data_IF_023994224114
#
_entry.id   IF_023994224114
#
_cell.length_a   1.000
_cell.length_b   1.000
_cell.length_c   1.000
_cell.angle_alpha   90.00
_cell.angle_beta   90.00
_cell.angle_gamma   90.00
#
_symmetry.space_group_name_H-M   'P 1'
#
loop_
_entity.id
_entity.type
_entity.pdbx_description
1 polymer ?
#
# COMPACT_ATOMS: atom_id res chain seq x y z
N UNK A 1 -23.01 21.75 -27.96
CA UNK A 1 -22.99 20.33 -27.95
C UNK A 1 -22.41 18.36 -28.16
N UNK A 2 -21.72 18.78 -26.74
CA UNK A 2 -20.90 17.72 -27.02
C UNK A 2 -19.84 17.94 -25.88
N UNK A 3 -19.51 18.70 -24.76
CA UNK A 3 -18.78 19.13 -23.97
C UNK A 3 -19.85 19.32 -22.35
N UNK A 4 -20.55 19.15 -22.70
CA UNK A 4 -21.33 19.46 -21.25
C UNK A 4 -22.25 18.04 -20.59
N UNK A 5 -21.35 16.60 -21.91
CA UNK A 5 -21.51 15.71 -21.26
C UNK A 5 -20.74 14.70 -20.31
N UNK A 6 -19.82 15.19 -19.54
CA UNK A 6 -18.58 15.20 -18.37
C UNK A 6 -19.76 15.08 -16.99
N UNK A 7 -20.45 16.27 -17.37
CA UNK A 7 -21.33 16.67 -16.10
C UNK A 7 -22.56 15.21 -16.09
N UNK A 8 -23.10 15.17 -17.37
CA UNK A 8 -23.92 13.90 -17.68
C UNK A 8 -23.58 12.87 -17.12
N UNK A 9 -22.41 12.37 -17.60
CA UNK A 9 -21.85 11.02 -17.13
C UNK A 9 -22.02 11.00 -15.70
N UNK A 10 -21.43 12.00 -14.57
CA UNK A 10 -21.54 12.53 -13.07
C UNK A 10 -22.98 13.03 -12.65
N UNK A 11 -23.96 13.04 -13.66
CA UNK A 11 -25.05 13.05 -13.37
C UNK A 11 -25.74 12.54 -14.06
N UNK A 12 -25.56 10.85 -14.13
CA UNK A 12 -26.52 10.32 -14.60
C UNK A 12 -28.32 10.19 -13.69
N UNK A 13 -29.11 10.95 -14.23
CA UNK A 13 -30.16 11.79 -13.75
C UNK A 13 -30.32 11.83 -12.36
N UNK A 14 -29.18 12.55 -11.36
CA UNK A 14 -29.42 12.55 -10.14
C UNK A 14 -28.31 11.75 -9.21
N UNK A 15 -27.79 10.81 -9.60
CA UNK A 15 -27.86 9.56 -9.21
C UNK A 15 -26.13 9.69 -8.86
N UNK A 16 -25.05 10.44 -9.93
CA UNK A 16 -23.86 9.89 -9.98
C UNK A 16 -22.86 9.89 -9.24
N UNK A 17 -23.51 11.30 -8.13
CA UNK A 17 -22.61 11.47 -6.78
C UNK A 17 -22.23 9.73 -5.70
N UNK A 18 -23.56 8.82 -5.59
CA UNK A 18 -23.65 8.04 -5.12
C UNK A 18 -22.75 6.93 -6.16
N UNK A 19 -22.58 6.73 -7.03
CA UNK A 19 -22.52 6.08 -8.22
C UNK A 19 -20.67 6.36 -7.94
N UNK A 20 -20.39 7.42 -8.30
CA UNK A 20 -18.38 7.85 -7.77
C UNK A 20 -18.01 7.88 -7.20
N UNK A 21 -18.95 7.86 -5.62
CA UNK A 21 -18.31 7.76 -3.81
C UNK A 21 -18.26 6.27 -3.81
N UNK A 22 -19.16 5.50 -4.42
CA UNK A 22 -19.05 4.04 -4.40
C UNK A 22 -17.85 3.54 -5.22
N UNK A 23 -17.49 3.66 -6.17
CA UNK A 23 -16.01 3.45 -6.91
C UNK A 23 -15.09 3.87 -6.27
N UNK A 24 -14.70 5.57 -5.59
CA UNK A 24 -13.81 6.22 -4.79
C UNK A 24 -13.53 5.51 -3.88
N UNK A 25 -14.59 5.18 -2.61
CA UNK A 25 -14.65 4.03 -1.67
C UNK A 25 -13.74 2.82 -2.08
N UNK A 26 -14.49 2.49 -3.02
CA UNK A 26 -13.85 0.89 -3.32
C UNK A 26 -12.53 1.24 -4.04
N UNK A 27 -12.00 1.98 -4.64
CA UNK A 27 -10.50 2.14 -5.04
C UNK A 27 -9.56 2.24 -4.08
N UNK A 28 -10.09 3.16 -2.79
CA UNK A 28 -9.44 3.55 -1.12
C UNK A 28 -8.78 2.13 -0.66
N UNK A 29 -10.06 1.41 -0.54
CA UNK A 29 -10.43 0.40 0.41
C UNK A 29 -9.20 -1.22 -0.30
N UNK A 30 -9.49 -1.23 -1.69
CA UNK A 30 -8.73 -1.73 -2.60
C UNK A 30 -7.19 -1.40 -2.35
N UNK A 31 -7.11 -0.28 -2.57
CA UNK A 31 -5.69 0.42 -2.68
C UNK A 31 -5.23 0.20 -1.09
N UNK A 32 -5.49 0.67 -0.19
CA UNK A 32 -5.29 -0.06 1.58
C UNK A 32 -5.01 -1.24 1.39
N UNK A 33 -6.12 -2.20 0.69
CA UNK A 33 -5.86 -3.65 1.07
C UNK A 33 -4.29 -3.91 0.53
N UNK A 34 -4.20 -3.34 -0.22
CA UNK A 34 -2.68 -3.55 -1.07
C UNK A 34 -1.41 -2.83 -0.69
N UNK A 35 -1.27 -1.55 -0.19
CA UNK A 35 -0.57 -0.62 0.41
C UNK A 35 0.10 -1.36 1.80
N UNK A 36 -1.03 -1.56 3.11
CA UNK A 36 -1.23 -1.85 4.17
C UNK A 36 -0.14 -3.32 4.36
N UNK A 37 -0.13 -4.48 3.26
CA UNK A 37 0.95 -5.50 3.59
C UNK A 37 2.09 -5.18 2.61
N UNK A 38 2.17 -4.42 1.64
CA UNK A 38 3.53 -3.91 1.44
C UNK A 38 4.47 -3.21 2.46
N UNK A 39 3.57 -2.04 2.65
CA UNK A 39 4.24 -1.60 3.76
C UNK A 39 4.94 -2.44 5.23
N UNK A 40 3.92 -3.24 5.76
CA UNK A 40 4.38 -3.80 6.51
C UNK A 40 5.26 -5.20 5.82
N UNK A 41 5.46 -6.13 5.03
CA UNK A 41 5.92 -6.71 4.16
C UNK A 41 7.94 -5.87 4.47
N UNK A 42 8.01 -4.46 3.87
CA UNK A 42 8.85 -3.67 3.92
C UNK A 42 9.70 -3.87 5.24
N UNK A 43 8.67 -3.22 6.50
CA UNK A 43 9.13 -3.23 7.37
C UNK A 43 9.83 -4.25 8.69
N UNK A 44 9.29 -5.98 8.17
CA UNK A 44 9.81 -6.69 8.40
C UNK A 44 10.65 -6.81 7.98
N UNK A 45 11.29 -7.33 7.02
CA UNK A 45 12.34 -7.06 6.04
C UNK A 45 13.60 -6.16 6.38
N UNK A 46 13.43 -5.37 6.52
CA UNK A 46 13.92 -4.23 7.23
C UNK A 46 15.07 -4.96 8.93
N UNK A 47 13.46 -5.29 9.77
CA UNK A 47 13.75 -5.99 10.97
C UNK A 47 14.85 -6.98 11.08
N UNK A 48 14.09 -8.22 10.05
CA UNK A 48 15.36 -9.45 9.82
C UNK A 48 16.78 -8.39 9.61
N UNK A 49 17.10 -8.42 8.52
CA UNK A 49 18.21 -7.84 7.76
C UNK A 49 18.93 -6.70 8.86
N UNK A 50 18.43 -6.37 9.90
CA UNK A 50 18.89 -5.93 10.65
C UNK A 50 19.62 -6.68 12.46
N UNK A 51 18.60 -8.28 12.09
CA UNK A 51 19.00 -8.99 12.77
C UNK A 51 20.12 -9.99 12.54
N UNK A 52 20.24 -10.29 11.38
CA UNK A 52 21.42 -11.12 10.47
C UNK A 52 22.75 -10.03 10.56
N UNK A 53 22.45 -8.94 10.60
CA UNK A 53 23.66 -8.42 10.74
C UNK A 53 24.42 -8.10 12.19
N UNK A 54 23.34 -8.52 12.97
CA UNK A 54 24.12 -8.35 14.28
C UNK A 54 24.60 -9.83 14.44
N UNK A 55 23.88 -10.78 14.37
CA UNK A 55 24.30 -12.01 14.58
C UNK A 55 25.88 -12.48 13.31
N UNK A 56 25.68 -12.19 12.50
CA UNK A 56 27.07 -11.80 11.38
C UNK A 56 28.32 -11.72 12.36
N UNK A 57 27.99 -10.28 13.06
CA UNK A 57 29.07 -9.82 13.85
C UNK A 57 29.03 -10.69 14.81
N UNK A 58 28.54 -11.17 15.75
CA UNK A 58 28.94 -12.23 16.74
C UNK A 58 29.44 -13.33 16.74
N UNK A 59 29.06 -13.49 15.10
CA UNK A 59 29.75 -15.13 14.91
C UNK A 59 31.54 -15.02 14.51
N UNK A 60 31.99 -13.52 13.64
CA UNK A 60 33.17 -13.34 13.36
C UNK A 60 33.81 -13.16 14.62
N UNK A 61 32.78 -12.79 15.49
CA UNK A 61 34.11 -12.10 16.88
C UNK A 61 34.30 -13.49 17.72
N UNK A 62 33.49 -14.45 17.75
CA UNK A 62 33.68 -15.80 18.32
C UNK A 62 34.74 -16.36 17.82
N UNK A 63 34.91 -16.47 16.72
CA UNK A 63 35.75 -17.46 15.67
C UNK A 63 37.05 -16.66 15.65
N UNK A 64 37.25 -15.35 16.01
CA UNK A 64 38.57 -14.75 16.36
C UNK A 64 38.93 -14.84 17.70
N UNK A 65 38.39 -15.24 18.50
CA UNK A 65 38.92 -15.75 19.94
C UNK A 65 38.78 -17.28 20.28
N UNK A 66 39.16 -18.20 19.16
CA UNK A 66 39.22 -19.21 19.31
C UNK A 66 40.53 -19.41 18.25
#
# INVERSE_FOLDING_TARGET
MYFDSLQAVAQMDGHGAFVWSAYGITTVVLGLLIIVPLRRQRALARRIQGELRRARRQQQQAGHAS
#
